data_IF_620389358628
#
_entry.id   IF_620389358628
#
_cell.length_a   1.000
_cell.length_b   1.000
_cell.length_c   1.000
_cell.angle_alpha   90.00
_cell.angle_beta   90.00
_cell.angle_gamma   90.00
#
_symmetry.space_group_name_H-M   'P 1'
#
loop_
_entity.id
_entity.type
_entity.pdbx_description
1 polymer ?
#
# COMPACT_ATOMS: atom_id res chain seq x y z
N UNK A 1 17.89 16.48 -5.26
CA UNK A 1 17.26 15.30 -6.02
C UNK A 1 16.92 14.16 -5.31
N UNK A 2 17.78 13.47 -4.06
CA UNK A 2 17.24 12.62 -2.97
C UNK A 2 16.04 13.32 -2.35
N UNK A 3 16.14 14.75 -1.86
CA UNK A 3 14.66 15.02 -0.80
C UNK A 3 14.12 14.77 -1.81
N UNK A 4 13.46 14.73 -3.06
CA UNK A 4 12.12 14.66 -3.46
C UNK A 4 11.87 13.26 -4.60
N UNK A 5 12.78 12.65 -3.91
CA UNK A 5 13.09 10.86 -4.70
C UNK A 5 13.55 10.50 -3.52
N UNK A 6 12.89 9.92 -2.33
CA UNK A 6 13.65 9.27 -1.60
C UNK A 6 13.83 7.70 -2.17
N UNK A 7 13.49 7.02 -3.10
CA UNK A 7 13.51 5.74 -3.20
C UNK A 7 15.30 5.83 -3.82
N UNK A 8 15.64 7.10 -4.32
CA UNK A 8 17.09 6.75 -4.75
C UNK A 8 17.88 6.50 -3.93
N UNK A 9 17.36 6.63 -2.30
CA UNK A 9 18.84 6.41 -1.15
C UNK A 9 18.54 5.09 -0.92
N UNK A 10 17.49 4.39 -0.66
CA UNK A 10 17.08 2.74 -0.46
C UNK A 10 17.52 1.54 -1.61
N UNK A 11 17.56 2.17 -2.71
CA UNK A 11 17.86 1.37 -3.85
C UNK A 11 19.29 1.55 -4.13
N UNK A 12 19.91 2.63 -3.73
CA UNK A 12 21.34 2.30 -3.88
C UNK A 12 22.33 1.51 -2.71
N UNK A 13 21.58 1.57 -1.89
CA UNK A 13 22.04 0.27 -0.95
C UNK A 13 21.54 -1.23 -0.77
N UNK A 14 20.46 -1.18 -2.08
CA UNK A 14 19.90 -2.36 -1.96
C UNK A 14 20.70 -3.94 -2.54
N UNK A 15 20.60 -4.77 -1.28
CA UNK A 15 21.32 -5.70 -2.05
C UNK A 15 20.42 -6.97 -2.64
N UNK A 16 21.43 -7.39 -3.59
CA UNK A 16 20.71 -8.74 -4.33
C UNK A 16 20.06 -9.77 -3.38
N UNK A 17 20.56 -10.19 -2.49
CA UNK A 17 20.33 -10.85 -1.51
C UNK A 17 19.09 -10.76 -1.12
N UNK A 18 18.61 -9.65 -0.91
CA UNK A 18 16.93 -9.41 0.03
C UNK A 18 15.98 -9.29 -0.97
N UNK A 19 16.48 -9.23 -2.24
CA UNK A 19 15.35 -9.66 -3.29
C UNK A 19 14.50 -10.57 -3.22
N UNK A 20 15.11 -11.93 -3.20
CA UNK A 20 14.19 -13.17 -2.51
C UNK A 20 13.41 -13.12 -1.47
N UNK A 21 13.80 -12.49 -0.26
CA UNK A 21 13.10 -12.05 0.89
C UNK A 21 11.93 -11.27 0.55
N UNK A 22 12.10 -10.03 -0.01
CA UNK A 22 11.61 -8.87 -0.64
C UNK A 22 9.67 -9.36 -1.42
N UNK A 23 10.44 -10.40 -2.35
CA UNK A 23 9.56 -10.88 -3.34
C UNK A 23 8.65 -11.63 -2.43
N UNK A 24 9.02 -12.63 -1.68
CA UNK A 24 7.90 -13.22 -1.11
C UNK A 24 7.36 -12.49 -0.34
N UNK A 25 7.66 -11.73 0.88
CA UNK A 25 6.97 -10.42 1.38
C UNK A 25 5.89 -9.72 0.72
N UNK A 26 6.36 -9.43 -0.51
CA UNK A 26 5.30 -8.91 -1.21
C UNK A 26 4.32 -9.56 -1.82
N UNK A 27 4.27 -10.93 -2.33
CA UNK A 27 3.58 -11.72 -2.72
C UNK A 27 2.72 -11.98 -1.19
N UNK A 28 2.80 -12.50 -0.31
CA UNK A 28 2.21 -12.62 0.88
C UNK A 28 1.98 -11.52 1.33
N UNK A 29 2.09 -10.29 1.69
CA UNK A 29 1.18 -9.26 2.11
C UNK A 29 0.08 -9.12 0.88
N UNK A 30 0.86 -8.89 -0.56
CA UNK A 30 -0.66 -8.71 -1.64
C UNK A 30 -1.86 -9.49 -1.68
N UNK A 31 -1.44 -10.54 -1.06
CA UNK A 31 -2.86 -12.00 -1.18
C UNK A 31 -3.74 -11.34 -0.22
N UNK A 32 -3.07 -11.00 1.05
CA UNK A 32 -3.48 -10.53 2.31
C UNK A 32 -4.47 -8.93 2.04
N UNK A 33 -4.18 -8.71 1.33
CA UNK A 33 -4.46 -7.03 0.90
C UNK A 33 -5.52 -7.10 -0.29
N UNK A 34 -5.66 -8.32 -0.35
CA UNK A 34 -7.10 -8.39 -1.36
C UNK A 34 -8.12 -8.82 -0.50
N UNK A 35 -8.66 -9.48 0.38
CA UNK A 35 -9.92 -9.57 1.15
C UNK A 35 -9.63 -8.51 2.03
N UNK A 36 -8.53 -7.60 2.51
CA UNK A 36 -8.70 -6.78 3.57
C UNK A 36 -8.81 -5.56 2.89
N UNK A 37 -8.75 -4.81 1.31
CA UNK A 37 -9.44 -4.08 0.95
C UNK A 37 -10.29 -4.23 0.42
N UNK A 38 -10.77 -5.24 0.01
CA UNK A 38 -12.52 -5.14 -0.13
C UNK A 38 -13.28 -4.77 0.91
N UNK A 39 -12.82 -5.78 2.49
CA UNK A 39 -13.62 -5.68 3.68
C UNK A 39 -13.71 -4.18 4.00
N UNK A 40 -12.47 -2.90 3.50
CA UNK A 40 -12.45 -1.68 4.06
C UNK A 40 -13.53 -0.70 3.20
N UNK A 41 -13.38 -1.05 2.33
CA UNK A 41 -14.23 -0.99 1.13
C UNK A 41 -15.92 -0.66 1.36
N UNK A 42 -16.13 -2.15 1.65
CA UNK A 42 -17.22 -2.24 2.70
C UNK A 42 -17.79 -1.50 3.93
N UNK A 43 -16.90 -0.84 4.86
CA UNK A 43 -16.85 -0.42 5.74
C UNK A 43 -17.16 1.06 5.59
N UNK A 44 -16.36 1.77 4.66
CA UNK A 44 -17.10 2.90 3.64
C UNK A 44 -18.20 2.63 3.03
N UNK A 45 -18.76 2.00 3.15
CA UNK A 45 -20.57 1.97 2.17
C UNK A 45 -20.62 1.67 0.49
N UNK A 46 -19.10 1.32 0.57
CA UNK A 46 -18.20 1.20 -0.82
C UNK A 46 -18.53 0.01 -2.18
N UNK A 47 -18.85 0.05 -3.28
CA UNK A 47 -18.17 -1.35 -3.80
C UNK A 47 -17.15 -2.15 -3.41
N UNK A 48 -16.99 -3.69 -2.96
CA UNK A 48 -15.48 -3.64 -3.12
C UNK A 48 -14.20 -3.63 -3.54
N UNK A 49 -14.43 -3.31 -5.22
CA UNK A 49 -13.65 -2.71 -6.42
C UNK A 49 -13.12 -2.18 -5.90
N UNK A 50 -13.45 -0.93 -5.25
CA UNK A 50 -12.71 0.31 -4.67
C UNK A 50 -11.69 0.42 -3.80
N UNK A 51 -12.19 -0.50 -2.95
CA UNK A 51 -11.27 -1.21 -1.88
C UNK A 51 -9.76 -1.74 -2.90
N UNK A 52 -9.94 -2.50 -3.53
CA UNK A 52 -8.57 -2.53 -4.60
C UNK A 52 -7.92 -1.73 -5.33
N UNK A 53 -8.42 -0.72 -5.60
CA UNK A 53 -8.43 0.39 -5.95
C UNK A 53 -6.85 1.47 -5.21
N UNK A 54 -7.77 1.21 -4.00
CA UNK A 54 -7.18 2.01 -2.36
C UNK A 54 -6.01 1.36 -2.28
N UNK A 55 -5.77 0.11 -2.62
CA UNK A 55 -4.82 -0.92 -2.18
C UNK A 55 -3.94 -0.81 -3.34
N UNK A 56 -4.18 -0.69 -4.39
CA UNK A 56 -3.32 -0.55 -5.59
C UNK A 56 -2.41 0.60 -5.85
N UNK A 57 -3.03 1.72 -6.30
CA UNK A 57 -2.49 3.09 -6.83
C UNK A 57 -1.64 2.97 -5.14
N UNK A 58 -2.38 3.72 -3.96
CA UNK A 58 -1.24 4.06 -2.88
C UNK A 58 0.26 3.28 -3.32
N UNK A 59 -0.12 2.39 -2.76
CA UNK A 59 1.28 1.28 -3.10
C UNK A 59 2.16 1.68 -3.71
N UNK A 60 2.05 1.88 -5.46
CA UNK A 60 3.00 2.22 -6.51
C UNK A 60 3.29 3.17 -6.44
N UNK A 61 2.42 4.80 -5.78
CA UNK A 61 3.43 6.04 -5.64
C UNK A 61 3.92 6.09 -4.67
N UNK A 62 3.58 5.14 -3.71
CA UNK A 62 4.94 5.34 -2.05
C UNK A 62 5.97 4.38 -2.68
N UNK A 63 5.90 2.99 -3.27
CA UNK A 63 6.82 2.73 -3.95
C UNK A 63 8.00 3.86 -4.76
N UNK A 64 7.44 5.33 -4.96
CA UNK A 64 8.15 5.86 -5.71
C UNK A 64 8.90 7.03 -5.25
N UNK A 65 7.84 7.58 -3.98
CA UNK A 65 7.95 8.94 -3.12
C UNK A 65 8.36 8.24 -1.75
N UNK A 66 8.04 6.86 -1.33
CA UNK A 66 8.16 6.55 -0.08
C UNK A 66 10.00 6.79 0.54
N UNK A 67 9.40 7.21 1.13
CA UNK A 67 10.88 7.16 2.46
C UNK A 67 11.37 5.76 2.95
N UNK A 68 10.49 4.46 3.17
CA UNK A 68 10.78 3.70 3.54
C UNK A 68 10.25 2.53 2.77
N UNK A 69 11.68 1.41 2.58
CA UNK A 69 10.87 0.52 1.85
C UNK A 69 10.11 -1.01 2.36
N UNK A 70 9.86 -0.60 3.57
CA UNK A 70 9.24 -2.06 4.20
C UNK A 70 7.62 -1.55 4.72
N UNK A 71 7.26 -0.25 4.09
CA UNK A 71 5.97 0.78 4.57
C UNK A 71 5.03 0.07 3.12
N UNK A 72 3.64 -0.97 3.51
CA UNK A 72 3.21 -1.07 2.50
C UNK A 72 1.49 0.31 2.73
N UNK A 73 1.64 0.83 1.85
CA UNK A 73 0.42 1.82 2.04
C UNK A 73 -1.16 1.51 1.35
N UNK A 74 -2.45 1.42 2.05
CA UNK A 74 -3.63 1.15 1.53
C UNK A 74 -4.14 1.53 2.53
N UNK A 75 -5.83 0.91 2.37
CA UNK A 75 -6.91 1.25 3.00
C UNK A 75 -6.42 0.75 4.61
N UNK A 76 -7.22 1.60 5.52
CA UNK A 76 -7.34 0.59 7.05
C UNK A 76 -8.61 1.08 7.11
N UNK A 77 -8.79 0.23 8.56
CA UNK A 77 -10.26 0.14 8.92
C UNK A 77 -10.80 1.65 9.61
N UNK A 78 -9.83 2.74 10.03
CA UNK A 78 -10.51 4.20 10.50
C UNK A 78 -10.51 5.05 9.77
N UNK A 79 -9.69 5.38 8.44
CA UNK A 79 -9.92 5.92 7.16
C UNK A 79 -10.95 5.54 6.30
N UNK A 80 -11.21 4.51 6.36
CA UNK A 80 -12.61 3.49 6.14
C UNK A 80 -14.07 4.12 6.73
N UNK A 81 -14.04 3.75 7.95
CA UNK A 81 -15.01 5.01 8.92
C UNK A 81 -15.19 6.34 8.39
N UNK A 82 -14.26 7.00 8.30
CA UNK A 82 -14.24 8.32 8.08
C UNK A 82 -14.86 8.49 6.70
N UNK A 83 -14.12 7.84 5.67
CA UNK A 83 -15.21 7.72 4.62
C UNK A 83 -16.91 7.32 4.91
N UNK A 84 -16.94 6.65 5.11
CA UNK A 84 -18.56 6.56 5.18
C UNK A 84 -19.14 7.09 5.55
N UNK A 85 -18.67 7.93 7.31
CA UNK A 85 -19.11 9.04 7.78
C UNK A 85 -19.28 10.07 6.90
N UNK A 86 -17.89 10.46 6.36
CA UNK A 86 -17.84 11.80 5.03
C UNK A 86 -18.65 11.98 3.86
N UNK A 87 -19.39 10.89 3.56
CA UNK A 87 -20.12 10.52 1.95
C UNK A 87 -21.52 10.15 2.74
N UNK A 88 -21.92 9.73 3.73
CA UNK A 88 -23.34 9.32 4.38
C UNK A 88 -23.80 11.34 5.34
#
# INVERSE_FOLDING_TARGET
MKNIFPFLDWISSYKKTDFVKDLLAGITVGIVLVPQGMAYAMIAGLPPVHGLYASLFPVLVYALLGTSRKIAVGPVAMDSLLVAVGLG
#
